data_IF_133723799145
#
_entry.id   IF_133723799145
#
_cell.length_a   1.000
_cell.length_b   1.000
_cell.length_c   1.000
_cell.angle_alpha   90.00
_cell.angle_beta   90.00
_cell.angle_gamma   90.00
#
_symmetry.space_group_name_H-M   'P 1'
#
loop_
_entity.id
_entity.type
_entity.pdbx_description
1 polymer ?
#
# COMPACT_ATOMS: atom_id res chain seq x y z
N UNK A 1 18.62 8.87 9.57
CA UNK A 1 17.63 8.66 10.50
C UNK A 1 16.92 9.73 9.18
N UNK A 2 17.28 11.10 8.15
CA UNK A 2 15.99 11.28 7.49
C UNK A 2 14.98 10.13 6.08
N UNK A 3 16.26 9.98 5.94
CA UNK A 3 15.52 9.02 4.83
C UNK A 3 15.08 7.67 5.11
N UNK A 4 15.22 7.11 6.10
CA UNK A 4 14.80 6.01 6.89
C UNK A 4 13.33 6.37 7.75
N UNK A 5 13.12 7.43 8.18
CA UNK A 5 11.57 8.15 8.34
C UNK A 5 10.88 8.20 7.14
N UNK A 6 11.11 8.55 6.03
CA UNK A 6 11.15 8.74 4.91
C UNK A 6 10.06 7.68 4.19
N UNK A 7 11.06 6.25 4.16
CA UNK A 7 10.14 4.97 3.99
C UNK A 7 9.43 4.44 5.05
N UNK A 8 9.81 4.73 6.25
CA UNK A 8 8.73 4.40 7.12
C UNK A 8 7.30 5.38 6.59
N UNK A 9 7.78 6.70 6.93
CA UNK A 9 6.34 7.02 6.55
C UNK A 9 5.14 6.72 5.40
N UNK A 10 6.00 6.41 4.04
CA UNK A 10 5.82 6.31 3.01
C UNK A 10 4.56 4.90 2.81
N UNK A 11 5.26 4.04 3.38
CA UNK A 11 4.55 2.92 3.88
C UNK A 11 3.09 3.15 4.74
N UNK A 12 3.12 3.87 5.41
CA UNK A 12 1.81 4.18 6.59
C UNK A 12 0.86 5.20 5.32
N UNK A 13 1.36 5.94 4.56
CA UNK A 13 0.73 6.89 3.27
C UNK A 13 0.17 5.80 2.69
N UNK A 14 0.48 4.66 2.17
CA UNK A 14 0.65 3.87 0.84
C UNK A 14 -1.09 2.76 1.55
N UNK A 15 -0.79 2.28 3.19
CA UNK A 15 -1.76 1.76 3.62
C UNK A 15 -2.68 2.69 4.13
N UNK A 16 -3.10 4.01 4.46
CA UNK A 16 -4.13 4.66 4.60
C UNK A 16 -5.00 5.09 2.90
N UNK A 17 -3.79 5.38 2.03
CA UNK A 17 -4.70 5.47 0.47
C UNK A 17 -5.27 4.40 0.02
N UNK A 18 -4.77 2.56 0.23
CA UNK A 18 -4.74 2.07 -0.70
C UNK A 18 -6.52 1.96 -1.09
N UNK A 19 -7.48 2.46 -0.07
CA UNK A 19 -8.79 2.48 -0.27
C UNK A 19 -9.07 2.71 -1.69
N UNK A 20 -8.95 4.08 -1.52
CA UNK A 20 -9.65 5.34 -2.29
C UNK A 20 -8.54 4.84 -3.66
N UNK A 21 -7.43 4.31 -3.37
CA UNK A 21 -6.48 3.80 -4.83
C UNK A 21 -6.71 2.75 -5.23
N UNK A 22 -7.55 1.53 -4.68
CA UNK A 22 -8.53 0.41 -4.97
C UNK A 22 -9.91 0.94 -6.09
N UNK A 23 -10.87 1.38 -5.22
CA UNK A 23 -11.76 1.84 -6.06
C UNK A 23 -11.18 2.85 -7.63
N UNK A 24 -10.24 3.85 -7.08
CA UNK A 24 -10.07 4.08 -8.84
C UNK A 24 -9.29 3.50 -9.72
N UNK A 25 -8.73 2.41 -9.21
CA UNK A 25 -8.19 1.74 -10.00
C UNK A 25 -9.59 0.28 -10.75
N UNK A 26 -9.96 -0.08 -10.27
CA UNK A 26 -11.10 -1.13 -10.44
C UNK A 26 -12.12 0.05 -11.41
N UNK A 27 -12.02 1.02 -10.87
CA UNK A 27 -13.63 2.07 -12.17
C UNK A 27 -12.60 2.46 -12.90
N UNK A 28 -11.38 2.60 -13.49
CA UNK A 28 -10.43 2.92 -14.93
C UNK A 28 -9.72 1.77 -15.53
N UNK A 29 -10.02 0.61 -15.08
CA UNK A 29 -9.38 -0.35 -15.82
C UNK A 29 -10.39 -1.42 -15.93
N UNK A 30 -11.42 -1.19 -15.55
CA UNK A 30 -12.54 -2.24 -16.20
C UNK A 30 -13.88 -1.22 -16.07
N UNK A 31 -13.76 0.04 -16.75
CA UNK A 31 -14.74 1.26 -17.03
C UNK A 31 -15.28 0.12 -18.35
N UNK A 32 -16.81 0.84 -18.10
CA UNK A 32 -18.23 -0.01 -19.00
C UNK A 32 -17.72 -1.50 -18.93
N UNK A 33 -17.49 -1.93 -17.55
CA UNK A 33 -17.92 -3.51 -17.96
C UNK A 33 -18.57 -3.59 -16.62
N UNK A 34 -19.74 -4.92 -16.67
CA UNK A 34 -20.57 -4.96 -15.63
C UNK A 34 -19.92 -6.04 -15.16
N UNK A 35 -19.18 -5.68 -13.59
CA UNK A 35 -18.98 -6.42 -12.53
C UNK A 35 -19.68 -6.78 -12.05
N UNK A 36 -21.30 -6.91 -11.94
CA UNK A 36 -22.59 -7.94 -11.05
C UNK A 36 -21.60 -8.86 -10.09
N UNK A 37 -21.61 -9.02 -9.39
CA UNK A 37 -21.11 -10.33 -8.69
C UNK A 37 -19.42 -10.34 -8.25
N UNK A 38 -18.59 -9.96 -8.69
CA UNK A 38 -16.82 -10.05 -8.87
C UNK A 38 -16.57 -8.57 -8.85
N UNK A 39 -17.50 -7.69 -8.59
CA UNK A 39 -16.74 -6.24 -8.46
C UNK A 39 -15.92 -6.15 -7.00
N UNK A 40 -16.85 -6.95 -5.48
CA UNK A 40 -16.57 -6.94 -4.97
C UNK A 40 -15.12 -7.79 -4.28
N UNK A 41 -14.78 -8.56 -4.77
CA UNK A 41 -13.62 -9.44 -4.54
C UNK A 41 -12.70 -8.90 -5.42
N UNK A 42 -12.87 -8.43 -7.45
CA UNK A 42 -11.70 -7.64 -7.43
C UNK A 42 -11.27 -6.36 -6.77
N UNK A 43 -12.01 -5.57 -6.22
CA UNK A 43 -12.23 -4.60 -5.25
C UNK A 43 -11.34 -4.91 -4.21
N UNK A 44 -11.43 -5.86 -3.23
CA UNK A 44 -10.65 -6.05 -2.24
C UNK A 44 -9.32 -6.80 -2.64
N UNK A 45 -9.02 -7.48 -3.56
CA UNK A 45 -8.11 -7.83 -4.38
C UNK A 45 -6.99 -6.49 -4.34
N UNK A 46 -7.45 -5.67 -5.19
CA UNK A 46 -6.97 -4.25 -5.69
C UNK A 46 -6.24 -3.55 -4.15
N UNK A 47 -7.10 -3.65 -3.16
CA UNK A 47 -6.94 -2.89 -1.49
C UNK A 47 -5.80 -3.62 -1.19
N UNK A 48 -5.57 -4.73 -1.21
CA UNK A 48 -5.20 -5.83 -0.72
C UNK A 48 -3.83 -5.86 -0.95
N UNK A 49 -3.61 -5.96 -2.26
CA UNK A 49 -2.54 -5.47 -2.76
C UNK A 49 -1.85 -4.13 -2.49
N UNK A 50 -2.22 -3.67 -2.54
CA UNK A 50 -2.04 -1.99 -2.25
C UNK A 50 -1.63 -2.08 -0.19
N UNK A 51 -2.58 -2.22 0.24
CA UNK A 51 -2.27 -2.78 1.87
C UNK A 51 -0.57 -3.20 2.12
N UNK A 52 -0.47 -4.70 1.05
CA UNK A 52 0.81 -5.65 1.32
C UNK A 52 2.29 -4.75 0.47
N UNK A 53 2.08 -3.95 -0.24
CA UNK A 53 3.01 -3.31 -1.12
C UNK A 53 3.39 -2.10 0.43
N UNK A 54 2.38 -1.49 0.70
CA UNK A 54 2.42 -0.35 2.16
C UNK A 54 3.27 -1.59 3.21
N UNK A 55 2.99 -2.33 3.67
CA UNK A 55 3.38 -3.51 4.34
C UNK A 55 4.55 -3.18 4.37
N UNK A 56 5.25 -4.11 2.94
CA UNK A 56 6.88 -3.84 2.61
C UNK A 56 7.51 -2.89 3.28
N UNK A 57 6.65 -1.70 2.53
CA UNK A 57 7.91 -0.50 2.21
C UNK A 57 8.05 -0.14 3.85
N UNK A 58 6.90 -0.31 5.15
CA UNK A 58 6.91 -0.06 6.59
C UNK A 58 8.09 -0.83 6.33
N UNK A 59 7.99 -2.21 6.71
CA UNK A 59 8.67 -3.23 6.83
C UNK A 59 10.32 -2.76 6.72
N UNK A 60 10.81 -2.27 5.53
CA UNK A 60 12.04 -2.22 5.41
C UNK A 60 12.54 -0.47 6.10
N UNK A 61 11.31 0.45 6.13
CA UNK A 61 12.11 1.37 6.70
C UNK A 61 11.98 1.36 8.48
N UNK A 62 11.62 0.52 9.12
CA UNK A 62 11.62 -0.86 10.20
C UNK A 62 12.90 -0.84 10.04
N UNK A 63 13.04 -1.66 9.18
CA UNK A 63 13.81 -2.65 9.55
C UNK A 63 15.62 -1.58 9.34
N UNK A 64 15.27 -0.82 8.28
CA UNK A 64 16.70 0.49 8.52
C UNK A 64 16.79 1.39 9.62
N UNK A 65 15.77 1.53 10.51
CA UNK A 65 15.74 2.48 11.12
C UNK A 65 16.58 1.42 12.67
N UNK A 66 16.43 0.09 13.04
CA UNK A 66 16.63 -1.00 14.35
C UNK A 66 18.22 -1.18 13.55
N UNK A 67 18.50 -1.38 12.66
CA UNK A 67 20.34 -1.54 11.81
C UNK A 67 20.78 -0.28 11.80
N UNK A 68 20.11 0.94 11.62
CA UNK A 68 21.02 2.23 11.88
C UNK A 68 21.07 2.46 13.18
N UNK A 69 20.51 2.26 13.94
CA UNK A 69 20.66 2.60 15.55
C UNK A 69 21.76 1.30 16.27
N UNK A 70 21.84 0.57 16.01
CA UNK A 70 23.03 -0.74 15.86
C UNK A 70 24.40 -0.45 15.65
N UNK A 71 24.25 0.30 14.82
CA UNK A 71 26.05 1.03 14.36
C UNK A 71 26.43 2.56 14.60
N UNK A 72 25.55 3.00 15.81
CA UNK A 72 26.22 4.23 16.31
C UNK A 72 26.30 4.37 17.81
#
# INVERSE_FOLDING_TARGET
>A
MKNQLKYFLSGIIIILFSSPIGYFMINTIYANKNLSGEYTTLLNGFIHSIITIGVLVFSVGVINIFIGEKSK
#
